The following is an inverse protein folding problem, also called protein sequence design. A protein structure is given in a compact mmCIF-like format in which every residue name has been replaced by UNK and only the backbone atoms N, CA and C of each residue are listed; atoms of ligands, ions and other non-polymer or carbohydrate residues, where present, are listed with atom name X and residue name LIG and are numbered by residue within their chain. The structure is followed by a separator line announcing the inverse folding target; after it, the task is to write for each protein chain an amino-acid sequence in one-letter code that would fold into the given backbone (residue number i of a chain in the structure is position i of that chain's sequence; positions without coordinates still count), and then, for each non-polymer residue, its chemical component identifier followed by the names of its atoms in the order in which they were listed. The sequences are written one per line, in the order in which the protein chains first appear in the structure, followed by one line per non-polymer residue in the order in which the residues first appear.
data_IF_501074255648
#
_entry.id   IF_501074255648
#
_cell.length_a   1.000
_cell.length_b   1.000
_cell.length_c   1.000
_cell.angle_alpha   90.00
_cell.angle_beta   90.00
_cell.angle_gamma   90.00
#
_symmetry.space_group_name_H-M   'P 1'
#
loop_
_entity.id
_entity.type
_entity.pdbx_description
1 polymer ?
#
# COMPACT_ATOMS: atom_id res chain seq x y z
N UNK A 1 37.36 18.97 45.22
CA UNK A 1 37.28 17.44 44.62
C UNK A 1 36.34 17.45 43.26
N UNK A 2 36.33 17.51 42.05
CA UNK A 2 37.26 16.96 41.04
C UNK A 2 37.30 15.76 40.40
N UNK A 3 36.29 15.14 39.48
CA UNK A 3 36.39 14.74 38.38
C UNK A 3 35.09 14.78 37.28
N UNK A 4 35.62 15.55 36.47
CA UNK A 4 34.81 15.57 35.16
C UNK A 4 35.10 14.01 34.16
N UNK A 5 33.87 13.91 33.72
CA UNK A 5 34.43 13.04 32.11
C UNK A 5 33.03 13.35 31.62
N UNK A 6 34.16 13.57 30.16
CA UNK A 6 33.67 13.99 28.95
C UNK A 6 33.18 13.59 28.08
N UNK A 7 32.01 14.49 27.34
CA UNK A 7 31.79 14.33 25.95
C UNK A 7 32.11 13.15 24.63
N UNK A 8 31.52 12.46 24.38
CA UNK A 8 32.09 11.58 23.03
C UNK A 8 30.87 12.05 21.85
N UNK A 9 30.62 12.93 21.00
CA UNK A 9 30.11 13.19 19.93
C UNK A 9 31.04 11.83 19.03
N UNK A 10 29.50 10.96 18.32
CA UNK A 10 30.38 10.37 17.30
C UNK A 10 29.37 10.73 15.99
N UNK A 11 29.66 11.75 15.08
CA UNK A 11 28.78 12.18 13.93
C UNK A 11 28.87 10.88 13.00
N UNK A 12 28.18 10.32 13.00
CA UNK A 12 28.04 8.93 11.96
C UNK A 12 27.46 9.80 10.52
N UNK A 13 28.69 9.97 9.81
CA UNK A 13 28.01 10.73 8.58
C UNK A 13 27.47 9.96 7.25
N UNK A 14 26.44 9.87 6.98
CA UNK A 14 25.75 9.42 6.15
C UNK A 14 26.99 9.08 4.82
N UNK A 15 27.27 7.80 4.58
CA UNK A 15 28.33 7.62 3.35
C UNK A 15 27.53 7.96 2.25
N UNK A 16 27.44 9.09 1.49
CA UNK A 16 27.31 9.75 0.31
C UNK A 16 27.93 8.42 -1.18
N UNK A 17 27.18 7.92 -1.57
CA UNK A 17 26.98 6.85 -2.72
C UNK A 17 27.28 7.79 -3.78
N UNK A 18 28.65 8.50 -4.24
CA UNK A 18 28.99 8.80 -5.47
C UNK A 18 28.62 7.99 -6.28
N UNK A 19 28.05 8.39 -6.95
CA UNK A 19 27.54 7.93 -8.57
C UNK A 19 28.55 8.11 -9.53
N UNK A 20 29.82 7.35 -9.76
CA UNK A 20 30.61 7.01 -10.80
C UNK A 20 29.70 7.19 -12.22
N UNK A 21 29.48 8.71 -13.01
CA UNK A 21 28.99 8.51 -14.20
C UNK A 21 30.43 7.84 -15.27
N UNK A 22 29.89 7.32 -16.20
CA UNK A 22 30.84 6.72 -17.16
C UNK A 22 31.80 8.01 -18.02
N UNK A 23 33.11 8.13 -18.04
CA UNK A 23 33.54 9.67 -18.70
C UNK A 23 33.53 8.54 -19.99
N UNK A 24 32.81 9.50 -20.98
CA UNK A 24 32.55 9.20 -22.59
C UNK A 24 34.54 10.52 -22.99
N UNK A 25 34.92 9.64 -23.00
CA UNK A 25 36.10 10.36 -23.91
C UNK A 25 35.85 9.88 -25.41
N UNK A 26 35.28 11.58 -26.24
CA UNK A 26 35.52 11.64 -27.67
C UNK A 26 37.07 11.83 -27.88
N UNK A 27 37.59 11.17 -28.95
CA UNK A 27 39.15 11.88 -28.94
C UNK A 27 38.89 12.85 -30.62
N UNK A 28 39.51 13.89 -30.24
CA UNK A 28 39.46 15.17 -31.49
C UNK A 28 41.26 14.64 -31.92
N UNK A 29 41.24 14.92 -33.51
CA UNK A 29 42.34 14.81 -34.17
C UNK A 29 43.48 16.18 -33.71
N UNK A 30 44.75 15.12 -34.04
CA UNK A 30 45.70 16.07 -34.47
C UNK A 30 47.04 15.26 -34.54
N UNK A 31 48.06 16.08 -35.39
CA UNK A 31 49.19 15.42 -35.95
C UNK A 31 50.43 15.84 -35.88
N UNK A 32 51.22 14.97 -35.76
CA UNK A 32 53.09 15.00 -36.06
C UNK A 32 53.53 13.58 -35.86
N UNK A 33 54.77 13.66 -37.04
CA UNK A 33 55.87 13.00 -37.09
C UNK A 33 56.56 11.30 -37.34
N UNK A 34 56.80 11.11 -38.27
CA UNK A 34 57.46 9.81 -38.75
C UNK A 34 58.98 9.64 -38.31
N UNK A 35 59.79 8.72 -37.74
CA UNK A 35 59.45 7.05 -38.77
C UNK A 35 59.98 6.31 -37.45
N UNK A 36 59.63 4.77 -37.62
CA UNK A 36 60.12 3.44 -37.68
C UNK A 36 60.44 2.91 -36.42
N UNK A 37 59.98 1.69 -36.40
CA UNK A 37 60.49 0.25 -35.89
C UNK A 37 59.66 -0.21 -35.71
N UNK A 38 59.12 -1.29 -36.08
CA UNK A 38 59.05 -3.02 -35.79
C UNK A 38 57.70 -3.35 -35.75
N UNK A 39 56.65 -4.10 -36.01
CA UNK A 39 55.40 -4.88 -35.39
C UNK A 39 55.51 -6.09 -34.93
N UNK A 40 54.84 -6.86 -34.91
CA UNK A 40 53.18 -6.80 -34.84
C UNK A 40 52.61 -7.17 -33.29
N UNK A 41 51.23 -7.32 -33.01
CA UNK A 41 50.45 -7.81 -32.29
C UNK A 41 50.05 -7.62 -30.73
N UNK A 42 48.58 -7.12 -30.46
CA UNK A 42 47.63 -8.09 -30.91
C UNK A 42 46.50 -7.46 -30.63
N UNK A 43 45.69 -7.42 -31.19
CA UNK A 43 43.97 -7.19 -31.33
C UNK A 43 43.43 -7.75 -30.28
N UNK A 44 43.63 -8.01 -28.91
CA UNK A 44 42.47 -8.60 -28.18
C UNK A 44 41.85 -7.45 -27.29
N UNK A 45 40.24 -6.83 -28.50
CA UNK A 45 39.33 -6.85 -28.31
C UNK A 45 38.86 -8.06 -27.22
N UNK A 46 39.05 -8.60 -26.25
CA UNK A 46 38.76 -10.11 -25.36
C UNK A 46 37.17 -9.66 -25.71
N UNK A 47 36.46 -10.40 -26.64
CA UNK A 47 34.87 -10.44 -26.51
C UNK A 47 34.88 -10.86 -25.03
N UNK A 48 33.82 -10.03 -24.30
CA UNK A 48 32.68 -10.65 -23.39
C UNK A 48 32.22 -11.65 -22.72
N UNK A 49 33.20 -12.48 -22.10
CA UNK A 49 32.24 -13.73 -22.46
C UNK A 49 30.97 -13.97 -22.09
N UNK A 50 30.26 -15.18 -22.52
CA UNK A 50 28.86 -15.09 -22.75
C UNK A 50 27.87 -14.79 -20.97
N UNK A 51 29.27 -15.23 -20.37
CA UNK A 51 28.81 -15.23 -18.57
C UNK A 51 28.46 -13.67 -18.37
N UNK A 52 29.98 -13.40 -18.58
CA UNK A 52 29.63 -11.07 -17.98
C UNK A 52 28.88 -10.50 -19.22
N UNK A 53 28.49 -11.18 -20.24
CA UNK A 53 27.28 -10.63 -20.94
C UNK A 53 25.77 -10.85 -21.00
N UNK A 54 25.63 -11.96 -19.95
CA UNK A 54 24.22 -12.36 -19.05
C UNK A 54 24.36 -11.39 -17.80
N UNK A 55 25.57 -11.81 -17.14
CA UNK A 55 25.39 -11.10 -15.96
C UNK A 55 25.45 -9.35 -15.63
N UNK A 56 25.85 -8.85 -17.03
CA UNK A 56 25.83 -7.46 -16.98
C UNK A 56 24.51 -7.09 -17.12
N UNK A 57 23.81 -8.11 -18.51
CA UNK A 57 22.75 -7.67 -19.01
C UNK A 57 21.50 -8.15 -17.60
N UNK A 58 21.51 -8.82 -17.01
CA UNK A 58 20.44 -9.20 -16.04
C UNK A 58 21.11 -8.06 -14.67
N UNK A 59 22.03 -7.48 -14.63
CA UNK A 59 22.12 -6.44 -13.47
C UNK A 59 21.90 -5.13 -13.83
N UNK A 60 21.42 -5.34 -15.08
CA UNK A 60 21.09 -3.47 -15.39
C UNK A 60 19.53 -3.62 -15.75
N UNK A 61 19.01 -4.97 -15.92
CA UNK A 61 17.61 -5.20 -15.77
C UNK A 61 16.91 -5.12 -14.43
N UNK A 62 17.47 -5.91 -13.39
CA UNK A 62 17.18 -5.93 -11.63
C UNK A 62 17.73 -4.71 -11.69
N UNK A 63 18.65 -3.48 -12.01
CA UNK A 63 18.61 -2.05 -11.50
C UNK A 63 17.66 -1.12 -12.29
N UNK A 64 17.70 -1.66 -13.50
CA UNK A 64 15.95 -0.63 -13.92
C UNK A 64 14.80 -1.06 -13.56
N UNK A 65 14.42 -2.41 -13.31
CA UNK A 65 13.23 -2.78 -12.45
C UNK A 65 13.10 -1.97 -10.86
N UNK A 66 13.92 -2.62 -10.24
CA UNK A 66 14.55 -1.57 -9.28
C UNK A 66 14.06 -0.11 -8.54
N UNK A 67 14.95 0.59 -10.37
CA UNK A 67 14.60 2.11 -10.31
C UNK A 67 13.01 2.44 -10.53
N UNK A 68 12.44 1.91 -11.64
CA UNK A 68 11.01 1.80 -12.29
C UNK A 68 10.44 1.51 -10.48
N UNK A 69 10.57 0.73 -9.50
CA UNK A 69 9.67 -0.03 -8.56
C UNK A 69 10.02 1.63 -7.42
N UNK A 70 11.44 2.15 -7.05
CA UNK A 70 11.61 2.98 -6.04
C UNK A 70 10.46 4.13 -6.76
N UNK A 71 10.52 4.35 -8.43
CA UNK A 71 9.79 5.50 -8.79
C UNK A 71 8.33 5.37 -8.41
N UNK A 72 7.89 4.14 -9.26
CA UNK A 72 6.46 3.87 -8.24
C UNK A 72 5.90 4.04 -6.61
N UNK A 73 6.78 3.26 -5.86
CA UNK A 73 6.63 3.91 -4.41
C UNK A 73 6.83 4.96 -4.32
N UNK A 74 8.16 5.98 -4.58
CA UNK A 74 7.69 7.39 -4.54
C UNK A 74 6.75 8.32 -5.05
N UNK A 75 6.31 7.72 -6.02
CA UNK A 75 4.49 8.53 -6.47
C UNK A 75 3.85 8.41 -5.60
N UNK A 76 3.56 7.59 -5.23
CA UNK A 76 2.34 7.08 -3.64
C UNK A 76 3.03 8.09 -2.52
N UNK A 77 4.30 7.69 -2.00
CA UNK A 77 4.47 8.44 -1.05
C UNK A 77 4.37 10.01 -0.98
N UNK A 78 4.37 10.41 -2.43
CA UNK A 78 4.05 12.14 -2.96
C UNK A 78 2.42 12.15 -2.56
N UNK A 79 1.37 11.30 -3.34
CA UNK A 79 0.62 11.72 -3.08
C UNK A 79 -0.11 11.29 -1.72
N UNK A 80 0.70 10.98 -0.78
CA UNK A 80 -0.23 10.60 0.47
C UNK A 80 0.97 11.61 1.42
N UNK A 81 1.39 13.23 0.67
CA UNK A 81 1.91 14.12 1.97
C UNK A 81 0.90 14.47 2.41
N UNK A 82 0.72 14.98 3.81
CA UNK A 82 0.04 15.30 4.27
C UNK A 82 -0.63 17.23 3.85
N UNK A 83 -1.39 17.53 4.08
CA UNK A 83 -2.15 18.83 3.62
C UNK A 83 -1.77 19.41 4.92
N UNK A 84 -0.85 20.29 5.46
CA UNK A 84 -0.81 20.60 6.63
C UNK A 84 -1.05 22.35 6.57
N UNK A 85 -1.07 22.83 5.10
CA UNK A 85 -1.37 24.23 5.27
C UNK A 85 -2.57 24.38 4.95
N UNK A 86 -3.43 23.60 4.59
CA UNK A 86 -4.85 22.92 4.21
C UNK A 86 -5.52 23.16 5.45
N UNK A 87 -4.94 22.03 6.29
CA UNK A 87 -5.50 21.70 7.61
C UNK A 87 -4.86 22.71 8.73
N UNK A 88 -4.62 23.42 8.61
CA UNK A 88 -4.05 25.09 9.42
C UNK A 88 -4.83 25.80 8.99
N UNK A 89 -5.48 26.00 7.92
CA UNK A 89 -6.19 27.24 7.23
C UNK A 89 -7.30 27.08 7.27
N UNK A 90 -8.26 25.69 6.90
CA UNK A 90 -9.56 25.27 6.94
C UNK A 90 -10.36 24.15 8.00
N UNK A 91 -9.00 23.90 8.81
CA UNK A 91 -9.62 23.14 9.85
C UNK A 91 -9.67 21.18 9.52
N UNK A 92 -9.38 20.49 10.19
CA UNK A 92 -9.37 18.99 9.68
C UNK A 92 -9.82 18.23 8.85
N UNK A 93 -11.48 18.50 9.32
CA UNK A 93 -12.42 18.14 7.93
C UNK A 93 -12.43 18.32 7.14
N UNK A 94 -11.79 19.77 6.51
CA UNK A 94 -11.98 20.07 5.39
C UNK A 94 -10.33 19.45 4.34
N UNK A 95 -9.35 19.00 5.60
CA UNK A 95 -8.41 18.83 4.78
C UNK A 95 -8.31 17.19 4.87
N UNK A 96 -8.72 16.42 5.87
CA UNK A 96 -9.23 15.28 5.12
C UNK A 96 -10.36 15.15 3.87
N UNK A 97 -11.00 15.81 3.50
CA UNK A 97 -11.62 16.02 2.68
C UNK A 97 -11.20 16.51 1.24
N UNK A 98 -10.47 17.12 1.37
CA UNK A 98 -9.30 17.57 0.31
C UNK A 98 -8.38 17.01 -0.20
N UNK A 99 -7.95 15.98 0.71
CA UNK A 99 -6.90 14.99 0.69
C UNK A 99 -7.73 13.71 -0.24
N UNK A 100 -9.21 13.27 0.44
CA UNK A 100 -9.90 12.01 -0.36
C UNK A 100 -10.53 12.51 -1.73
N UNK A 101 -10.55 13.81 -2.36
CA UNK A 101 -11.13 14.21 -3.19
C UNK A 101 -9.79 14.12 -4.17
N UNK A 102 -8.84 14.83 -3.67
CA UNK A 102 -7.58 14.46 -4.37
C UNK A 102 -6.86 13.02 -4.88
N UNK A 103 -7.16 12.28 -3.98
CA UNK A 103 -6.78 10.83 -4.39
C UNK A 103 -8.03 10.12 -5.14
N UNK A 104 -9.04 11.09 -5.41
CA UNK A 104 -10.20 10.11 -6.66
C UNK A 104 -11.28 9.56 -5.91
N UNK A 105 -11.28 9.75 -4.25
CA UNK A 105 -11.93 9.16 -3.47
C UNK A 105 -13.85 10.54 -3.54
N UNK A 106 -14.15 10.03 -2.88
CA UNK A 106 -15.65 10.91 -2.32
C UNK A 106 -15.79 11.24 -1.01
N UNK A 107 -16.44 12.55 -0.78
CA UNK A 107 -16.48 12.20 1.21
C UNK A 107 -18.22 12.81 0.87
N UNK A 108 -18.74 12.22 2.36
CA UNK A 108 -19.81 13.07 2.94
C UNK A 108 -20.26 13.99 4.01
N UNK A 109 -19.81 15.41 4.27
CA UNK A 109 -20.31 15.77 5.38
C UNK A 109 -21.63 15.62 5.99
N UNK A 110 -21.72 16.27 7.23
CA UNK A 110 -23.31 15.53 7.98
C UNK A 110 -23.99 16.69 7.48
N UNK A 111 -24.99 16.03 7.15
CA UNK A 111 -26.11 16.56 6.34
C UNK A 111 -26.32 17.03 4.99
N UNK A 112 -25.17 16.53 4.41
CA UNK A 112 -25.05 17.26 2.84
C UNK A 112 -24.80 15.60 2.12
N UNK A 113 -24.53 16.33 0.54
CA UNK A 113 -24.41 15.31 -0.02
C UNK A 113 -23.28 14.82 -0.36
N UNK A 114 -23.10 13.98 -1.08
CA UNK A 114 -22.04 13.36 -1.35
C UNK A 114 -21.34 14.34 -2.30
N UNK A 115 -19.71 14.45 -2.24
CA UNK A 115 -18.31 15.31 -3.29
C UNK A 115 -17.83 14.08 -3.69
N UNK A 116 -17.80 14.65 -5.16
CA UNK A 116 -16.73 13.70 -5.68
C UNK A 116 -16.21 14.41 -7.04
N UNK A 117 -14.96 13.79 -7.55
CA UNK A 117 -14.26 14.31 -8.43
C UNK A 117 -14.92 14.09 -9.39
N UNK A 118 -15.04 14.94 -10.69
CA UNK A 118 -15.58 14.13 -12.17
C UNK A 118 -14.55 13.52 -12.92
N UNK A 119 -15.20 12.75 -14.01
CA UNK A 119 -13.96 12.30 -14.85
C UNK A 119 -12.80 12.84 -15.02
N UNK A 120 -12.11 14.35 -14.89
CA UNK A 120 -11.37 14.69 -15.34
C UNK A 120 -10.59 15.26 -13.70
N UNK A 121 -11.22 14.52 -12.77
CA UNK A 121 -10.59 15.01 -11.47
C UNK A 121 -10.54 16.38 -10.70
N UNK A 122 -11.57 16.67 -10.94
CA UNK A 122 -12.07 18.57 -10.54
C UNK A 122 -13.59 17.98 -9.86
N UNK A 123 -13.39 18.81 -8.98
CA UNK A 123 -14.23 18.86 -7.86
C UNK A 123 -14.29 20.19 -7.45
N UNK A 124 -15.78 20.55 -6.84
CA UNK A 124 -16.41 21.73 -6.46
C UNK A 124 -15.44 22.21 -4.67
N UNK A 125 -14.94 23.54 -4.95
CA UNK A 125 -14.23 23.70 -3.32
C UNK A 125 -15.69 24.13 -2.25
N UNK A 126 -16.51 24.81 -3.10
CA UNK A 126 -17.28 24.91 -1.76
C UNK A 126 -17.48 24.42 -0.61
N UNK A 127 -16.79 23.47 -0.71
CA UNK A 127 -16.51 22.22 1.00
C UNK A 127 -15.96 23.01 1.79
N UNK A 128 -14.80 23.91 1.17
CA UNK A 128 -13.97 25.16 1.66
C UNK A 128 -14.42 25.64 3.13
N UNK A 129 -16.09 25.97 2.71
CA UNK A 129 -16.44 26.70 3.94
C UNK A 129 -17.41 26.09 5.12
N UNK A 130 -16.93 24.40 5.10
CA UNK A 130 -17.78 23.41 5.87
C UNK A 130 -16.89 23.14 7.21
N UNK A 131 -15.91 24.22 7.11
CA UNK A 131 -14.89 23.82 8.39
C UNK A 131 -15.64 23.60 9.41
N UNK A 132 -16.53 23.71 10.29
CA UNK A 132 -17.28 23.57 11.34
C UNK A 132 -18.41 22.35 11.20
N UNK A 133 -18.32 21.33 9.95
CA UNK A 133 -19.17 20.44 9.73
C UNK A 133 -18.70 19.28 9.29
N UNK A 134 -18.75 18.39 10.62
CA UNK A 134 -18.02 16.90 10.54
C UNK A 134 -18.06 16.27 9.06
N UNK A 135 -17.06 15.47 9.05
CA UNK A 135 -17.21 14.74 7.48
C UNK A 135 -17.59 13.17 8.65
N UNK A 136 -19.15 12.74 7.82
CA UNK A 136 -19.91 11.53 8.13
C UNK A 136 -19.22 10.21 7.74
N UNK A 137 -19.02 10.60 6.20
CA UNK A 137 -18.43 9.18 5.48
C UNK A 137 -17.49 9.37 4.25
N UNK A 138 -16.93 8.41 4.28
CA UNK A 138 -15.54 8.78 3.38
C UNK A 138 -15.97 7.14 2.49
N UNK A 139 -16.09 7.45 1.18
CA UNK A 139 -15.26 6.44 0.44
C UNK A 139 -14.02 6.69 -0.54
N UNK A 140 -12.90 5.75 -0.15
CA UNK A 140 -11.68 5.82 -0.70
C UNK A 140 -11.44 4.74 -1.67
N UNK A 141 -12.41 3.88 -2.07
CA UNK A 141 -12.10 2.71 -2.87
C UNK A 141 -11.35 3.06 -3.99
N UNK A 142 -10.40 2.00 -4.35
CA UNK A 142 -9.41 2.03 -5.33
C UNK A 142 -8.56 3.08 -5.53
N UNK A 143 -8.29 4.01 -4.12
CA UNK A 143 -7.30 4.70 -3.74
C UNK A 143 -5.89 4.14 -3.42
N UNK A 144 -5.17 5.21 -3.84
CA UNK A 144 -3.45 4.53 -3.71
C UNK A 144 -3.20 5.10 -2.21
N UNK A 145 -4.13 5.13 -1.13
CA UNK A 145 -3.82 5.37 0.05
C UNK A 145 -3.21 4.56 0.88
N UNK A 146 -1.56 5.19 1.56
CA UNK A 146 -0.92 4.40 2.23
C UNK A 146 -0.96 4.31 3.60
N UNK A 147 0.16 4.07 4.76
CA UNK A 147 0.09 4.55 6.10
C UNK A 147 0.15 5.73 6.63
N UNK A 148 1.19 6.75 5.65
CA UNK A 148 1.10 7.95 5.82
C UNK A 148 -0.09 8.88 5.44
N UNK A 149 -0.86 8.58 4.53
CA UNK A 149 -1.96 8.89 4.11
C UNK A 149 -3.49 8.84 4.85
N UNK A 150 -3.31 7.81 5.32
CA UNK A 150 -4.27 7.40 6.37
C UNK A 150 -4.76 8.81 7.19
N UNK A 151 -3.44 9.02 7.92
CA UNK A 151 -3.39 10.22 8.84
C UNK A 151 -4.48 11.28 8.42
N UNK A 152 -4.29 11.86 7.23
CA UNK A 152 -6.17 12.60 7.06
C UNK A 152 -7.05 12.11 7.15
N UNK A 153 -7.35 10.96 7.51
CA UNK A 153 -8.76 10.03 7.61
C UNK A 153 -8.88 10.47 9.46
N UNK A 154 -7.58 9.99 9.88
CA UNK A 154 -7.66 9.28 11.40
C UNK A 154 -8.23 11.22 12.45
N UNK A 155 -8.05 12.29 11.68
CA UNK A 155 -8.50 13.15 12.21
C UNK A 155 -10.42 13.65 12.19
N UNK A 156 -10.56 12.61 11.49
CA UNK A 156 -12.29 13.20 11.07
C UNK A 156 -13.23 11.92 12.13
N UNK A 157 -13.06 12.50 13.79
CA UNK A 157 -13.51 12.22 14.70
C UNK A 157 -14.68 11.78 15.03
N UNK A 158 -15.82 12.15 13.56
CA UNK A 158 -17.35 11.69 13.47
C UNK A 158 -17.29 10.98 12.69
N UNK A 159 -16.23 10.35 11.87
CA UNK A 159 -16.87 9.37 10.63
C UNK A 159 -17.20 7.72 10.95
N UNK A 160 -18.02 7.80 10.17
CA UNK A 160 -19.24 6.68 10.68
C UNK A 160 -18.96 5.42 10.02
N UNK A 161 -19.18 6.23 8.04
CA UNK A 161 -18.37 4.99 7.51
C UNK A 161 -17.44 5.35 6.71
N UNK A 162 -16.56 4.06 6.58
CA UNK A 162 -15.42 4.17 5.91
C UNK A 162 -15.07 3.21 4.75
N UNK A 163 -15.24 3.44 3.44
CA UNK A 163 -15.10 2.26 2.27
C UNK A 163 -13.12 2.51 1.69
N UNK A 164 -12.87 1.35 1.77
CA UNK A 164 -11.24 1.25 1.51
C UNK A 164 -11.49 -0.09 0.32
N UNK A 165 -12.51 -0.22 -0.25
CA UNK A 165 -12.47 -1.56 -1.12
C UNK A 165 -11.30 -1.47 -1.98
N UNK A 166 -10.75 -2.34 -2.34
CA UNK A 166 -9.73 -2.19 -3.84
C UNK A 166 -8.71 -1.20 -3.12
N UNK A 167 -7.74 -1.12 -2.09
CA UNK A 167 -7.16 -0.23 -1.80
C UNK A 167 -5.41 -0.34 -1.98
N UNK A 168 -4.64 -0.55 -2.92
CA UNK A 168 -3.53 -1.50 -3.39
C UNK A 168 -3.07 -1.34 -2.07
N UNK A 169 -2.57 -0.32 -1.19
CA UNK A 169 -1.64 0.11 -0.02
C UNK A 169 -1.90 0.14 1.15
N UNK A 170 -2.99 -0.54 1.29
CA UNK A 170 -3.58 -0.65 2.81
C UNK A 170 -3.42 -2.10 3.02
N UNK A 171 -3.12 -1.99 4.20
CA UNK A 171 -1.88 -2.94 4.82
C UNK A 171 -2.65 -3.26 6.01
N UNK A 172 -1.98 -4.55 7.01
CA UNK A 172 -1.91 -4.90 8.53
C UNK A 172 -1.62 -3.77 9.52
N UNK A 173 -0.44 -2.65 8.93
CA UNK A 173 0.22 -1.65 9.64
C UNK A 173 -1.46 -0.52 9.57
N UNK A 174 -1.66 -0.33 8.23
CA UNK A 174 -2.76 0.84 7.89
C UNK A 174 -4.13 0.49 9.15
N UNK A 175 -4.45 -1.27 9.13
CA UNK A 175 -5.31 -1.25 10.28
C UNK A 175 -5.09 -1.11 11.61
N UNK A 176 -4.23 -1.14 12.06
CA UNK A 176 -3.85 -0.66 13.07
C UNK A 176 -4.22 0.30 13.92
N UNK A 177 -3.76 1.45 13.11
CA UNK A 177 -3.97 2.70 13.17
C UNK A 177 -5.52 3.71 13.14
N UNK A 178 -6.60 2.69 13.18
CA UNK A 178 -8.00 3.21 12.95
C UNK A 178 -8.33 2.77 14.40
N UNK A 179 -7.70 3.12 15.52
CA UNK A 179 -7.74 3.18 16.83
C UNK A 179 -8.96 4.64 17.25
N UNK A 180 -8.45 5.37 16.36
CA UNK A 180 -8.69 7.02 16.82
C UNK A 180 -10.24 6.99 16.24
N UNK A 181 -10.41 6.01 15.65
CA UNK A 181 -12.03 6.35 15.05
C UNK A 181 -13.29 5.02 15.86
N UNK A 182 -12.36 4.80 17.19
CA UNK A 182 -12.89 3.49 17.33
C UNK A 182 -14.34 4.05 18.39
N UNK A 183 -15.01 5.19 18.57
CA UNK A 183 -15.97 5.54 19.25
C UNK A 183 -16.69 6.04 17.89
N UNK A 184 -16.18 6.27 16.95
CA UNK A 184 -17.44 6.77 15.67
C UNK A 184 -17.77 6.15 14.41
N UNK A 185 -17.08 4.87 14.33
CA UNK A 185 -16.57 4.17 13.00
C UNK A 185 -17.78 3.09 13.07
N UNK A 186 -18.80 3.06 12.08
CA UNK A 186 -20.09 1.75 12.47
C UNK A 186 -19.65 1.19 11.00
N UNK A 187 -19.35 1.12 9.71
CA UNK A 187 -18.98 1.23 8.80
C UNK A 187 -17.66 0.70 8.07
N UNK A 188 -17.24 -0.05 7.88
CA UNK A 188 -15.79 -0.57 7.39
C UNK A 188 -15.64 -1.75 6.09
N UNK A 189 -15.69 -1.12 5.13
CA UNK A 189 -15.02 -2.60 4.04
C UNK A 189 -13.78 -2.04 3.80
N UNK A 190 -13.32 -3.39 3.55
CA UNK A 190 -11.88 -3.26 3.16
C UNK A 190 -11.84 -4.64 2.19
N UNK A 191 -13.27 -4.75 1.17
CA UNK A 191 -13.47 -5.68 0.46
C UNK A 191 -12.23 -5.67 -0.78
N UNK A 192 -11.80 -6.80 -1.36
CA UNK A 192 -10.27 -6.98 -2.25
C UNK A 192 -9.33 -5.96 -1.72
N UNK A 193 -9.02 -5.99 -0.79
CA UNK A 193 -7.03 -5.19 -0.27
C UNK A 193 -6.79 -6.08 -0.49
N UNK A 194 -5.19 -6.46 -1.29
CA UNK A 194 -4.95 -7.27 -1.37
C UNK A 194 -3.61 -7.63 -0.32
N UNK A 195 -3.54 -6.65 0.72
CA UNK A 195 -2.32 -6.52 1.26
C UNK A 195 -3.18 -6.48 2.88
N UNK A 196 -4.06 -6.52 3.29
CA UNK A 196 -4.99 -7.13 4.48
C UNK A 196 -5.22 -8.41 4.64
N UNK A 197 -4.35 -8.83 6.03
CA UNK A 197 -3.95 -9.88 6.50
C UNK A 197 -4.68 -10.86 7.54
N UNK A 198 -4.91 -12.06 8.01
CA UNK A 198 -5.38 -12.03 9.53
C UNK A 198 -5.15 -11.23 10.59
N UNK A 199 -3.99 -10.86 10.78
CA UNK A 199 -3.16 -10.03 11.68
C UNK A 199 -3.15 -9.00 11.37
N UNK A 200 -3.69 -8.27 10.84
CA UNK A 200 -4.23 -6.97 10.16
C UNK A 200 -6.10 -6.44 10.88
N UNK A 201 -6.50 -7.57 10.51
CA UNK A 201 -8.04 -7.75 10.71
C UNK A 201 -7.81 -7.88 12.47
N UNK A 202 -7.05 -8.97 13.07
CA UNK A 202 -6.71 -8.66 14.28
C UNK A 202 -6.73 -7.59 15.25
N UNK A 203 -6.37 -6.63 14.79
CA UNK A 203 -5.73 -5.02 14.95
C UNK A 203 -7.54 -4.24 15.08
N UNK A 204 -8.27 -4.97 14.85
CA UNK A 204 -9.53 -4.08 14.45
C UNK A 204 -10.71 -4.27 15.91
N UNK A 205 -10.03 -5.17 16.76
CA UNK A 205 -10.64 -5.58 18.54
C UNK A 205 -11.15 -4.02 18.97
N UNK A 206 -10.35 -2.55 18.44
CA UNK A 206 -10.46 -1.44 19.26
C UNK A 206 -11.77 -0.87 18.79
N UNK A 207 -12.76 -1.34 17.74
CA UNK A 207 -13.34 -0.30 16.79
C UNK A 207 -14.61 -0.95 17.66
N UNK A 208 -15.10 -0.98 18.67
CA UNK A 208 -16.07 -1.42 19.69
C UNK A 208 -17.78 -0.76 18.58
N UNK A 209 -17.29 0.33 18.63
CA UNK A 209 -18.81 0.69 17.82
C UNK A 209 -19.10 0.74 16.23
N UNK A 210 -18.13 -0.26 15.77
CA UNK A 210 -18.56 -1.13 14.92
C UNK A 210 -19.68 -2.15 14.42
N UNK A 211 -20.86 -2.01 13.46
CA UNK A 211 -21.76 -2.67 13.32
C UNK A 211 -21.72 -3.41 11.65
N UNK A 212 -20.37 -2.91 10.71
CA UNK A 212 -20.45 -3.88 9.81
C UNK A 212 -19.38 -3.76 9.23
N UNK A 213 -18.75 -4.98 9.14
CA UNK A 213 -17.45 -5.12 8.36
C UNK A 213 -17.67 -6.09 7.61
N UNK A 214 -16.88 -5.30 5.96
CA UNK A 214 -16.76 -6.06 5.06
C UNK A 214 -15.72 -6.60 4.49
N UNK A 215 -15.01 -7.93 4.46
CA UNK A 215 -13.88 -8.30 4.10
C UNK A 215 -13.92 -9.15 2.89
N UNK A 216 -15.02 -9.18 1.92
CA UNK A 216 -14.92 -10.07 1.30
C UNK A 216 -13.56 -10.49 0.14
N UNK A 217 -13.14 -10.99 -0.53
CA UNK A 217 -11.96 -10.98 -1.58
C UNK A 217 -10.66 -10.83 -0.93
N UNK A 218 -10.32 -11.12 0.27
CA UNK A 218 -8.82 -10.69 0.50
C UNK A 218 -7.76 -12.14 0.81
N UNK A 219 -7.13 -11.70 -0.88
CA UNK A 219 -6.14 -12.73 -0.98
C UNK A 219 -4.95 -13.35 -0.35
N UNK A 220 -4.85 -11.57 0.45
CA UNK A 220 -3.59 -12.62 1.44
C UNK A 220 -4.12 -12.75 3.29
N UNK A 221 -5.29 -13.48 3.34
CA UNK A 221 -6.11 -14.12 4.11
C UNK A 221 -6.05 -15.36 3.83
N UNK A 222 -4.77 -16.43 4.20
CA UNK A 222 -4.55 -17.90 3.99
C UNK A 222 -6.27 -19.08 4.40
N UNK A 223 -6.74 -18.29 5.69
CA UNK A 223 -7.80 -19.52 6.88
C UNK A 223 -8.72 -18.92 6.74
N UNK A 224 -10.12 -18.24 5.65
CA UNK A 224 -10.72 -17.74 5.90
C UNK A 224 -11.81 -18.08 7.21
N UNK A 225 -12.09 -19.48 7.33
CA UNK A 225 -12.44 -19.99 8.16
C UNK A 225 -12.01 -19.70 9.54
N UNK A 226 -11.05 -19.72 9.98
CA UNK A 226 -10.49 -19.47 10.93
C UNK A 226 -10.80 -17.37 11.52
N UNK A 227 -10.12 -16.90 10.20
CA UNK A 227 -10.52 -15.63 10.69
C UNK A 227 -11.83 -14.63 11.02
N UNK A 228 -13.20 -15.47 10.61
CA UNK A 228 -14.09 -15.79 10.70
C UNK A 228 -14.45 -15.42 11.93
N UNK A 229 -14.22 -16.95 12.53
CA UNK A 229 -14.09 -16.81 14.10
C UNK A 229 -13.42 -15.93 14.76
N UNK A 230 -12.04 -15.31 14.72
CA UNK A 230 -11.55 -14.40 15.25
C UNK A 230 -12.19 -13.16 15.06
N UNK A 231 -12.56 -12.98 13.80
CA UNK A 231 -13.56 -11.27 14.16
C UNK A 231 -14.73 -11.77 14.34
N UNK A 232 -15.68 -12.69 14.66
CA UNK A 232 -16.74 -12.70 15.41
C UNK A 232 -16.77 -12.46 16.58
N UNK A 233 -15.69 -12.91 17.34
CA UNK A 233 -15.01 -13.24 18.77
C UNK A 233 -14.83 -11.52 19.11
N UNK A 234 -13.98 -11.15 18.58
CA UNK A 234 -13.69 -10.07 18.72
C UNK A 234 -14.37 -8.58 18.45
N UNK A 235 -15.41 -8.81 17.75
CA UNK A 235 -16.50 -7.81 17.19
C UNK A 235 -18.10 -8.74 17.16
N UNK A 236 -18.64 -9.06 18.35
CA UNK A 236 -19.81 -9.74 18.42
C UNK A 236 -20.61 -9.17 18.20
N UNK A 237 -21.09 -7.74 18.21
CA UNK A 237 -21.73 -6.88 17.88
C UNK A 237 -21.87 -5.99 16.35
N UNK A 238 -20.50 -7.28 15.58
CA UNK A 238 -20.81 -6.43 14.17
C UNK A 238 -20.70 -7.23 13.16
N UNK A 239 -21.55 -7.21 12.29
CA UNK A 239 -22.04 -7.77 10.75
C UNK A 239 -20.89 -8.01 10.29
N UNK A 240 -20.65 -9.27 9.94
CA UNK A 240 -19.35 -9.14 8.97
C UNK A 240 -19.45 -10.25 7.70
N UNK A 241 -19.60 -9.28 6.95
CA UNK A 241 -19.81 -10.02 5.02
C UNK A 241 -18.26 -10.26 4.43
N UNK A 242 -18.75 -10.92 3.60
CA UNK A 242 -17.49 -11.97 2.52
C UNK A 242 -16.89 -13.13 3.31
N UNK A 243 -17.55 -13.63 4.66
CA UNK A 243 -17.33 -14.44 5.77
C UNK A 243 -17.39 -15.84 5.29
N UNK A 244 -17.97 -15.94 3.90
CA UNK A 244 -18.91 -17.27 3.49
C UNK A 244 -17.85 -17.74 2.35
N UNK A 245 -16.56 -18.15 2.90
CA UNK A 245 -15.57 -19.04 1.81
C UNK A 245 -15.79 -20.11 1.71
N UNK A 246 -17.02 -20.66 2.78
CA UNK A 246 -16.89 -22.13 2.33
C UNK A 246 -18.11 -22.80 1.42
N UNK A 247 -18.38 -21.50 0.37
CA UNK A 247 -19.03 -22.20 -0.86
C UNK A 247 -17.91 -22.88 -1.80
N UNK A 248 -17.08 -23.12 -1.76
CA UNK A 248 -15.88 -23.68 -2.09
C UNK A 248 -15.19 -25.17 -1.82
N UNK A 249 -15.58 -25.47 -0.22
CA UNK A 249 -15.59 -26.76 0.38
C UNK A 249 -17.06 -27.27 -0.21
N UNK A 250 -17.68 -27.98 -1.39
CA UNK A 250 -18.46 -28.83 -1.53
C UNK A 250 -17.66 -30.21 -1.34
N UNK A 251 -17.71 -30.50 -0.32
CA UNK A 251 -17.06 -31.91 -0.37
C UNK A 251 -17.95 -32.69 -0.91
N UNK A 252 -16.99 -33.18 -2.25
CA UNK A 252 -17.72 -34.20 -3.06
C UNK A 252 -18.36 -35.44 -3.03
N UNK A 253 -19.52 -35.95 -3.22
CA UNK A 253 -20.50 -36.97 -2.79
C UNK A 253 -20.11 -37.69 -2.23
N UNK A 254 -20.21 -38.38 -0.87
CA UNK A 254 -19.22 -39.38 -0.61
C UNK A 254 -20.07 -40.41 -1.39
N UNK A 255 -19.32 -41.21 -2.17
CA UNK A 255 -19.90 -42.65 -2.52
C UNK A 255 -19.90 -43.47 -1.58
N UNK A 256 -21.26 -43.56 -0.81
CA UNK A 256 -21.80 -44.69 0.02
C UNK A 256 -20.87 -46.24 -0.33
N UNK A 257 -20.20 -46.75 -0.20
CA UNK A 257 -20.39 -48.25 -0.48
C UNK A 257 -21.17 -49.47 -0.71
N UNK A 258 -21.28 -49.28 -2.01
CA UNK A 258 -22.43 -50.62 -2.29
C UNK A 258 -22.16 -51.60 -1.78
N UNK A 259 -23.11 -52.45 -0.97
CA UNK A 259 -23.04 -53.77 -0.41
C UNK A 259 -23.55 -54.59 -1.79
N UNK A 260 -22.52 -55.47 -2.27
CA UNK A 260 -22.56 -56.41 -3.37
C UNK A 260 -22.81 -57.57 -2.31
N UNK A 261 -23.84 -58.01 -2.57
CA UNK A 261 -24.41 -59.46 -1.64
C UNK A 261 -25.91 -59.59 -2.40
N UNK A 262 -25.12 -60.04 -3.61
CA UNK A 262 -26.32 -60.77 -4.66
C UNK A 262 -26.93 -62.44 -3.94
N UNK A 263 -27.87 -62.80 -3.94
CA UNK A 263 -28.26 -63.90 -3.59
C UNK A 263 -28.25 -64.90 -4.61
N UNK A 264 -27.06 -66.10 -4.21
CA UNK A 264 -26.84 -67.47 -4.90
C UNK A 264 -27.93 -68.22 -5.25
N UNK A 265 -28.77 -68.69 -6.14
CA UNK A 265 -29.92 -69.08 -6.74
C UNK A 265 -29.35 -70.97 -6.53
N UNK A 266 -29.64 -71.70 -5.66
CA UNK A 266 -29.80 -73.15 -6.00
C UNK A 266 -31.15 -73.95 -5.74
#
# INVERSE_FOLDING_TARGET
MGSQTRSLWGSGRIGSLHLVAPVWNGGTRGIGGLSRVVAPEGNQKKGKSLLQFLADRFYDVEALRDHLLRKRVSKVHQKNRPFNHINRRYGPYVAGAYFILKQGGAVRFQGREWIRPNQRGHFSLDFLKLQAVPVEAVDASGCAINYQGLDSLLALKELQSLWLQRCPHVDDWCLSRLHPLASSLQELSLAGCPLVSERGLACLHHLWNLRRLDISDLPAVSSPGLTRILVEEMLPSCEVLGADWAQGLKLGPEEQPRDTAGPIPA
#
